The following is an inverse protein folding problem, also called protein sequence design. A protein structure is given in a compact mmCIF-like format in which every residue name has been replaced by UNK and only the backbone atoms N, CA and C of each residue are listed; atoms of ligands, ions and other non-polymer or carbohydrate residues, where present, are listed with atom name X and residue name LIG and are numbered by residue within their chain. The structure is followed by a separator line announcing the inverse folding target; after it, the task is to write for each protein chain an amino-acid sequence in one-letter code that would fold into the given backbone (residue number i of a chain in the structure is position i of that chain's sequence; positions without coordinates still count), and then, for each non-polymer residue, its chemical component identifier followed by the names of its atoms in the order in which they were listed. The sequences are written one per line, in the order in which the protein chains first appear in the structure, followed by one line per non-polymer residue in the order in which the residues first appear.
data_IF_899564660623
#
_entry.id   IF_899564660623
#
_cell.length_a   1.000
_cell.length_b   1.000
_cell.length_c   1.000
_cell.angle_alpha   90.00
_cell.angle_beta   90.00
_cell.angle_gamma   90.00
#
_symmetry.space_group_name_H-M   'P 1'
#
loop_
_entity.id
_entity.type
_entity.pdbx_description
1 polymer ?
#
# COMPACT_ATOMS: atom_id res chain seq x y z
N UNK A 1 -1.99 1.25 -22.38
CA UNK A 1 -1.07 1.44 -21.47
C UNK A 1 -1.32 2.34 -20.78
N UNK A 2 -2.28 3.15 -20.21
CA UNK A 2 -2.80 3.97 -19.41
C UNK A 2 -2.97 3.77 -17.92
N UNK A 3 -2.97 2.72 -17.52
CA UNK A 3 -4.08 2.20 -16.06
C UNK A 3 -2.51 1.51 -15.47
N UNK A 4 -1.87 0.96 -16.17
CA UNK A 4 -0.56 0.44 -15.07
C UNK A 4 0.06 1.92 -14.51
N UNK A 5 0.27 2.51 -14.98
CA UNK A 5 1.06 3.58 -14.26
C UNK A 5 0.28 4.48 -13.08
N UNK A 6 -0.84 4.91 -13.58
CA UNK A 6 -1.89 5.18 -12.37
C UNK A 6 -1.84 4.56 -11.49
N UNK A 7 -1.83 2.91 -11.16
CA UNK A 7 -1.96 1.89 -10.02
C UNK A 7 -0.96 2.27 -9.46
N UNK A 8 0.72 2.18 -9.87
CA UNK A 8 1.79 2.20 -9.60
C UNK A 8 1.94 3.78 -9.13
N UNK A 9 1.46 5.10 -9.15
CA UNK A 9 1.81 5.96 -8.73
C UNK A 9 0.61 6.03 -7.47
N UNK A 10 -0.31 5.58 -7.38
CA UNK A 10 -1.62 5.34 -6.46
C UNK A 10 -1.03 4.51 -5.32
N UNK A 11 -0.02 3.81 -5.58
CA UNK A 11 0.32 2.83 -4.30
C UNK A 11 1.68 3.33 -4.09
N UNK A 12 2.72 4.01 -4.68
CA UNK A 12 3.58 4.68 -4.28
C UNK A 12 3.65 6.53 -3.42
N UNK A 13 2.28 7.20 -3.89
CA UNK A 13 1.57 7.83 -3.19
C UNK A 13 0.82 7.26 -1.96
N UNK A 14 0.33 5.95 -1.82
CA UNK A 14 -0.46 5.77 -0.76
C UNK A 14 0.95 5.03 0.65
N UNK A 15 1.76 4.47 0.25
CA UNK A 15 3.03 3.97 0.86
C UNK A 15 3.81 4.90 1.42
N UNK A 16 3.65 6.55 0.50
CA UNK A 16 4.43 7.23 1.02
C UNK A 16 3.75 8.01 2.20
N UNK A 17 2.10 8.14 1.80
CA UNK A 17 1.64 8.78 2.89
C UNK A 17 1.74 7.62 4.62
N UNK A 18 1.64 6.54 3.94
CA UNK A 18 1.47 5.28 5.12
C UNK A 18 2.98 5.74 5.48
N UNK A 19 3.96 6.13 5.17
CA UNK A 19 5.58 6.10 5.90
C UNK A 19 5.65 7.48 6.27
N UNK A 20 4.71 8.53 6.19
CA UNK A 20 4.74 9.77 6.21
C UNK A 20 3.87 10.50 7.40
N UNK A 21 2.75 10.00 7.38
CA UNK A 21 1.69 9.72 8.46
C UNK A 21 1.08 9.11 9.68
N UNK A 22 1.78 7.39 9.26
CA UNK A 22 1.56 6.27 9.95
C UNK A 22 2.74 5.77 9.57
N UNK A 23 3.82 6.02 10.36
CA UNK A 23 5.12 5.52 10.61
C UNK A 23 5.05 4.23 11.32
N UNK A 24 3.61 3.88 12.09
CA UNK A 24 3.31 3.09 12.81
C UNK A 24 3.03 1.65 12.05
N UNK A 25 2.18 1.81 11.07
CA UNK A 25 1.94 0.61 10.20
C UNK A 25 2.86 0.62 8.85
N UNK A 26 3.82 1.44 8.84
CA UNK A 26 4.57 1.79 7.85
C UNK A 26 5.80 0.60 8.75
N UNK A 27 6.24 0.38 10.11
CA UNK A 27 6.88 -0.15 10.47
C UNK A 27 6.43 -1.94 10.90
N UNK A 28 5.14 -1.78 10.72
CA UNK A 28 4.62 -3.23 10.91
C UNK A 28 4.67 -3.70 9.19
N UNK A 29 4.80 -3.15 8.43
CA UNK A 29 5.12 -3.09 7.05
C UNK A 29 6.69 -3.80 6.79
N UNK A 30 7.46 -3.40 7.68
CA UNK A 30 8.96 -3.06 7.67
C UNK A 30 9.69 -4.65 7.66
N UNK A 31 8.90 -5.40 8.61
CA UNK A 31 9.11 -6.74 9.30
C UNK A 31 8.89 -7.34 8.16
N UNK A 32 8.47 -7.08 7.06
CA UNK A 32 7.59 -7.95 6.49
C UNK A 32 8.15 -7.55 4.59
N UNK A 33 9.30 -7.62 4.48
CA UNK A 33 10.16 -6.63 3.63
C UNK A 33 9.39 -7.24 1.57
N UNK A 34 8.10 -6.87 1.29
CA UNK A 34 7.65 -6.70 0.30
C UNK A 34 7.81 -5.16 -0.10
N UNK A 35 9.25 -5.35 -0.83
CA UNK A 35 10.10 -4.35 -1.15
C UNK A 35 9.32 -4.74 -2.61
N UNK A 36 8.75 -3.77 -3.19
CA UNK A 36 8.00 -3.56 -4.46
C UNK A 36 8.74 -4.23 -5.58
N UNK A 37 8.31 -4.88 -6.32
CA UNK A 37 8.89 -5.62 -7.15
C UNK A 37 9.67 -4.78 -8.72
N UNK A 38 9.46 -3.59 -8.02
CA UNK A 38 9.46 -2.45 -9.34
C UNK A 38 10.33 -2.38 -10.52
N UNK A 39 11.63 -3.28 -10.14
CA UNK A 39 13.06 -3.46 -10.35
C UNK A 39 13.49 -4.92 -11.33
N UNK A 40 12.49 -5.90 -10.69
CA UNK A 40 13.35 -7.05 -11.31
C UNK A 40 12.06 -8.52 -12.01
N UNK A 41 10.90 -7.59 -12.36
CA UNK A 41 9.75 -8.40 -13.02
C UNK A 41 9.56 -7.50 -14.00
N UNK A 42 9.71 -7.97 -15.24
CA UNK A 42 9.05 -7.24 -16.86
C UNK A 42 7.74 -7.92 -16.56
N UNK A 43 7.28 -8.97 -16.09
CA UNK A 43 5.98 -9.81 -15.74
C UNK A 43 4.81 -9.03 -14.52
N UNK A 44 5.19 -7.78 -13.81
CA UNK A 44 4.40 -7.31 -13.15
C UNK A 44 2.91 -7.05 -13.60
N UNK A 45 1.68 -8.44 -13.85
CA UNK A 45 0.88 -8.36 -14.13
C UNK A 45 -0.25 -7.37 -13.58
N UNK A 46 -1.17 -6.33 -14.59
CA UNK A 46 -1.97 -5.76 -13.66
C UNK A 46 -2.54 -5.65 -12.54
N UNK A 47 -2.93 -6.89 -12.77
CA UNK A 47 -3.76 -7.54 -11.51
C UNK A 47 -3.12 -7.59 -10.59
N UNK A 48 -1.71 -8.25 -10.11
CA UNK A 48 -1.31 -8.30 -8.91
C UNK A 48 -0.84 -6.46 -8.28
N UNK A 49 -0.98 -5.80 -9.02
CA UNK A 49 -0.54 -4.35 -8.92
C UNK A 49 -1.71 -3.94 -8.24
N UNK A 50 -3.36 -4.14 -9.01
CA UNK A 50 -4.14 -3.90 -8.09
C UNK A 50 -4.70 -4.62 -6.96
N UNK A 51 -4.55 -5.76 -6.49
CA UNK A 51 -4.84 -6.32 -5.64
C UNK A 51 -3.56 -6.18 -4.31
N UNK A 52 -2.25 -5.67 -4.40
CA UNK A 52 -1.16 -4.82 -3.71
C UNK A 52 -2.05 -3.37 -3.32
N UNK A 53 -2.49 -2.78 -4.70
CA UNK A 53 -3.15 -1.48 -3.62
C UNK A 53 -4.53 -1.58 -3.12
N UNK A 54 -5.13 -2.38 -3.52
CA UNK A 54 -5.96 -2.97 -2.56
C UNK A 54 -6.19 -3.25 -1.50
N UNK A 55 -4.95 -4.08 -1.35
CA UNK A 55 -4.55 -4.48 0.01
C UNK A 55 -3.40 -3.43 0.77
N UNK A 56 -3.02 -2.65 0.63
CA UNK A 56 -2.68 -1.58 1.71
C UNK A 56 -3.83 -0.32 1.64
N UNK A 57 -4.79 0.16 1.00
CA UNK A 57 -5.98 0.81 1.50
C UNK A 57 -6.55 -0.08 1.98
N UNK A 58 -7.26 -1.50 2.31
CA UNK A 58 -7.52 -2.11 3.44
C UNK A 58 -6.90 -1.91 4.37
N UNK A 59 -5.37 -2.47 4.56
CA UNK A 59 -4.95 -2.15 5.44
C UNK A 59 -4.75 -0.56 6.35
N UNK A 60 -5.26 1.00 5.89
CA UNK A 60 -5.37 1.91 5.86
C UNK A 60 -6.48 2.25 6.63
N UNK A 61 -7.67 1.32 6.10
CA UNK A 61 -8.89 1.47 6.20
C UNK A 61 -9.42 1.23 7.39
N UNK A 62 -8.84 -0.49 7.86
CA UNK A 62 -8.60 -1.47 9.15
C UNK A 62 -8.06 -0.18 10.01
N UNK A 63 -7.19 0.32 9.77
CA UNK A 63 -6.33 1.55 11.10
C UNK A 63 -7.04 2.45 11.10
N UNK A 64 -7.87 3.43 10.05
CA UNK A 64 -8.97 4.12 10.84
C UNK A 64 -9.75 4.05 11.21
N UNK A 65 -10.70 2.79 10.78
CA UNK A 65 -11.56 2.30 11.52
C UNK A 65 -11.19 1.87 12.68
N UNK A 66 -10.28 1.51 13.39
CA UNK A 66 -10.09 0.70 14.53
C UNK A 66 -9.81 2.00 15.32
N UNK A 67 -9.25 2.99 14.78
CA UNK A 67 -8.74 4.15 15.66
C UNK A 67 -10.25 4.80 16.17
N UNK A 68 -11.25 4.83 14.92
CA UNK A 68 -12.15 5.60 15.05
C UNK A 68 -12.84 4.93 15.89
N UNK A 69 -12.89 3.46 16.12
CA UNK A 69 -13.76 2.63 17.18
C UNK A 69 -13.49 2.88 19.00
N UNK A 70 -12.11 3.41 18.63
CA UNK A 70 -11.31 3.01 20.50
C UNK A 70 -11.35 5.06 20.91
N UNK A 71 -12.19 5.16 20.20
CA UNK A 71 -12.42 6.56 20.88
C UNK A 71 -14.23 7.43 20.88
N UNK A 72 -15.04 5.97 21.58
CA UNK A 72 -16.35 6.07 22.10
C UNK A 72 -16.25 5.84 24.09
#
# INVERSE_FOLDING_TARGET
MKNLRKIINEITELTYTIETKYPELYRSLDENPMTLPVSSHPHIDKKVMQEYLESLKQLLEHHMETHKNNTN
#
